data_IF_372258939059
#
_entry.id   IF_372258939059
#
_cell.length_a   1.000
_cell.length_b   1.000
_cell.length_c   1.000
_cell.angle_alpha   90.00
_cell.angle_beta   90.00
_cell.angle_gamma   90.00
#
_symmetry.space_group_name_H-M   'P 1'
#
loop_
_entity.id
_entity.type
_entity.pdbx_description
1 polymer ?
#
# COMPACT_ATOMS: atom_id res chain seq x y z
N UNK A 1 -6.05 4.54 -8.71
CA UNK A 1 -6.42 5.39 -9.93
C UNK A 1 -4.75 5.83 -10.61
N UNK A 2 -5.27 6.40 -11.80
CA UNK A 2 -4.07 6.68 -12.35
C UNK A 2 -3.07 8.24 -12.12
N UNK A 3 -2.12 8.63 -12.68
CA UNK A 3 -1.73 9.58 -12.52
C UNK A 3 -2.85 10.92 -12.43
N UNK A 4 -3.61 10.74 -13.67
CA UNK A 4 -4.39 11.45 -14.36
C UNK A 4 -5.60 11.35 -13.86
N UNK A 5 -5.99 10.98 -12.84
CA UNK A 5 -7.29 10.93 -12.04
C UNK A 5 -7.94 9.73 -12.33
N UNK A 6 -8.00 8.70 -13.50
CA UNK A 6 -8.75 7.72 -13.64
C UNK A 6 -8.81 6.68 -12.91
N UNK A 7 -9.79 6.28 -12.81
CA UNK A 7 -10.05 5.12 -11.74
C UNK A 7 -9.80 3.54 -12.82
N UNK A 8 -9.01 2.90 -12.05
CA UNK A 8 -8.90 1.81 -12.09
C UNK A 8 -9.77 0.33 -11.41
N UNK A 9 -10.55 0.01 -12.28
CA UNK A 9 -11.33 -1.13 -11.49
C UNK A 9 -10.69 -2.59 -11.41
N UNK A 10 -11.28 -3.15 -11.14
CA UNK A 10 -10.61 -4.93 -11.02
C UNK A 10 -9.05 -5.08 -10.69
N UNK A 11 -8.59 -3.84 -9.81
CA UNK A 11 -7.22 -4.29 -9.23
C UNK A 11 -7.08 -5.23 -8.07
N UNK A 12 -6.75 -6.40 -8.68
CA UNK A 12 -6.21 -7.19 -7.15
C UNK A 12 -5.93 -6.88 -5.86
N UNK A 13 -6.08 -7.59 -5.07
CA UNK A 13 -5.95 -7.26 -3.60
C UNK A 13 -5.39 -8.09 -2.56
N UNK A 14 -4.31 -8.25 -2.25
CA UNK A 14 -3.94 -9.13 -1.69
C UNK A 14 -3.63 -9.15 -0.13
N UNK A 15 -3.78 -9.14 0.88
CA UNK A 15 -3.40 -9.16 2.39
C UNK A 15 -2.73 -9.93 2.70
N UNK A 16 -1.52 -9.74 3.20
CA UNK A 16 -0.37 -11.23 3.32
C UNK A 16 0.32 -10.66 5.29
N UNK A 17 -0.03 -11.51 6.20
CA UNK A 17 0.42 -11.49 7.35
C UNK A 17 0.96 -12.95 7.47
N UNK A 18 2.45 -12.80 8.22
CA UNK A 18 3.40 -14.00 8.62
C UNK A 18 3.59 -14.48 7.01
N UNK A 19 3.64 -14.02 6.37
CA UNK A 19 4.10 -14.64 4.92
C UNK A 19 3.26 -15.68 4.40
N UNK A 20 1.92 -15.65 4.67
CA UNK A 20 0.69 -15.79 4.57
C UNK A 20 -0.62 -15.01 3.65
N UNK A 21 -0.94 -15.48 2.70
CA UNK A 21 -2.00 -14.42 2.31
C UNK A 21 -3.23 -15.00 3.15
N UNK A 22 -4.07 -13.63 4.31
CA UNK A 22 -4.70 -14.26 4.27
C UNK A 22 -6.17 -13.63 3.79
N UNK A 23 -6.52 -12.81 2.81
CA UNK A 23 -7.59 -11.98 1.94
C UNK A 23 -7.15 -11.96 0.30
N UNK A 24 -7.99 -12.38 -0.64
CA UNK A 24 -7.86 -12.42 -1.77
C UNK A 24 -9.14 -11.29 -2.24
N UNK A 25 -8.62 -10.27 -2.90
CA UNK A 25 -10.04 -9.42 -3.25
C UNK A 25 -9.73 -8.68 -4.48
N UNK A 26 -10.80 -8.04 -4.86
CA UNK A 26 -10.25 -6.99 -6.08
C UNK A 26 -11.16 -5.38 -5.79
N UNK A 27 -10.71 -4.57 -6.81
CA UNK A 27 -11.28 -3.25 -6.01
C UNK A 27 -13.00 -2.96 -7.41
N UNK A 28 -13.60 -2.86 -6.70
CA UNK A 28 -15.64 -1.84 -7.33
C UNK A 28 -14.86 -1.67 -8.81
N UNK A 29 -16.07 -1.27 -9.47
CA UNK A 29 -16.29 -0.90 -10.84
C UNK A 29 -15.54 1.06 -10.98
N UNK A 30 -15.76 1.12 -9.40
CA UNK A 30 -15.43 2.57 -9.61
C UNK A 30 -14.21 2.37 -8.59
N UNK A 31 -12.98 1.76 -8.41
CA UNK A 31 -11.73 1.63 -8.01
C UNK A 31 -11.52 1.86 -6.42
N UNK A 32 -13.14 1.33 -6.13
CA UNK A 32 -13.14 1.09 -4.23
C UNK A 32 -12.65 -0.39 -3.81
N UNK A 33 -12.44 0.07 -2.20
CA UNK A 33 -11.81 -1.14 -1.49
C UNK A 33 -11.98 -0.97 0.06
N UNK A 34 -12.26 -1.66 0.72
CA UNK A 34 -12.65 -1.93 2.46
C UNK A 34 -11.86 -3.23 2.63
N UNK A 35 -10.66 -2.39 3.55
CA UNK A 35 -10.27 -4.45 4.05
C UNK A 35 -10.50 -3.76 5.81
N UNK A 36 -11.31 -4.67 6.70
CA UNK A 36 -11.02 -4.83 7.86
C UNK A 36 -9.89 -5.80 8.41
N UNK A 37 -8.66 -4.87 9.08
CA UNK A 37 -7.64 -5.72 9.62
C UNK A 37 -7.86 -6.01 11.29
N UNK A 38 -7.41 -7.08 11.27
CA UNK A 38 -7.41 -7.15 13.10
C UNK A 38 -6.34 -6.55 13.73
N UNK A 39 -6.44 -5.87 14.57
CA UNK A 39 -5.32 -5.22 15.50
C UNK A 39 -4.50 -6.34 16.00
N UNK A 40 -2.68 -6.06 16.83
CA UNK A 40 -2.05 -6.99 16.98
C UNK A 40 -1.68 -7.87 15.98
N UNK A 41 -0.90 -7.19 15.07
CA UNK A 41 -0.37 -7.61 13.57
C UNK A 41 0.22 -6.69 12.77
N UNK A 42 0.73 -7.43 11.92
CA UNK A 42 1.44 -6.50 10.88
C UNK A 42 1.38 -7.14 9.63
N UNK A 43 0.96 -6.06 8.69
CA UNK A 43 0.39 -6.29 7.34
C UNK A 43 0.76 -5.84 6.12
N UNK A 44 1.66 -6.49 4.51
CA UNK A 44 1.44 -6.20 3.71
C UNK A 44 0.19 -6.52 3.09
N UNK A 45 0.10 -5.12 1.97
CA UNK A 45 -0.93 -5.42 1.05
C UNK A 45 -0.55 -5.16 -0.14
N UNK A 46 -0.98 -5.91 -1.17
CA UNK A 46 -0.52 -5.73 -2.33
C UNK A 46 -1.58 -5.50 -3.25
N UNK A 47 -1.27 -4.29 -4.00
CA UNK A 47 -2.37 -4.03 -5.24
C UNK A 47 -1.90 -4.15 -6.72
N UNK A 48 -2.27 -5.05 -7.17
CA UNK A 48 -1.80 -5.92 -8.50
C UNK A 48 -3.17 -5.51 -9.77
N UNK A 49 -2.47 -5.12 -10.97
CA UNK A 49 -3.05 -4.74 -11.95
C UNK A 49 -1.90 -5.00 -13.57
N UNK A 50 -2.38 -5.98 -14.32
CA UNK A 50 -1.47 -6.49 -15.39
C UNK A 50 -1.44 -4.92 -15.82
N UNK A 51 -0.36 -5.26 -16.74
CA UNK A 51 0.33 -3.37 -17.03
C UNK A 51 0.51 -2.52 -16.47
N UNK A 52 0.45 -2.52 -14.71
CA UNK A 52 0.92 -1.83 -13.68
C UNK A 52 1.69 -2.26 -12.82
N UNK A 53 2.68 -1.57 -12.70
CA UNK A 53 3.81 -1.74 -10.87
C UNK A 53 3.23 -2.33 -10.09
N UNK A 54 3.23 -3.27 -9.51
CA UNK A 54 2.49 -3.70 -8.41
C UNK A 54 3.04 -3.03 -6.77
N UNK A 55 2.18 -2.61 -6.18
CA UNK A 55 2.51 -1.64 -5.15
C UNK A 55 2.01 -2.34 -4.00
N UNK A 56 2.64 -1.66 -2.60
CA UNK A 56 2.38 -2.46 -1.69
C UNK A 56 2.46 -1.74 -0.60
N UNK A 57 1.50 -1.53 0.35
CA UNK A 57 0.96 -1.06 1.83
C UNK A 57 1.44 -1.90 2.84
N UNK A 58 2.27 -1.16 3.83
CA UNK A 58 2.74 -1.72 4.92
C UNK A 58 1.82 -0.78 6.14
N UNK A 59 1.10 -1.99 7.03
CA UNK A 59 0.09 -1.38 8.12
C UNK A 59 0.60 -2.06 9.16
N UNK A 60 0.81 -1.40 9.87
CA UNK A 60 1.92 -1.67 11.62
C UNK A 60 0.39 -1.60 12.40
N UNK A 61 -0.29 -2.69 12.90
CA UNK A 61 -1.47 -2.46 13.94
C UNK A 61 -1.33 -2.59 14.92
N UNK A 62 -0.08 -2.29 15.50
CA UNK A 62 0.52 -2.68 16.38
C UNK A 62 1.01 -1.44 17.12
N UNK A 63 0.65 -1.48 18.56
CA UNK A 63 1.72 -0.37 19.54
C UNK A 63 2.40 -0.66 20.53
N UNK A 64 4.09 -0.20 20.59
CA UNK A 64 4.60 -1.29 21.21
C UNK A 64 4.54 -0.63 22.84
N UNK A 65 3.93 -0.07 23.42
CA UNK A 65 3.74 0.57 24.57
C UNK A 65 2.20 0.17 25.52
N UNK A 66 1.54 0.32 24.42
CA UNK A 66 -0.26 0.09 24.58
C UNK A 66 -1.02 -0.74 23.86
N UNK A 67 -1.60 -1.59 24.43
CA UNK A 67 -3.11 -2.26 23.45
C UNK A 67 -4.14 -1.12 23.06
N UNK A 68 -4.55 -1.85 21.57
CA UNK A 68 -4.88 -0.78 20.93
C UNK A 68 -6.38 -1.71 21.13
N UNK A 69 -7.38 -0.64 21.84
CA UNK A 69 -9.03 -1.31 22.59
C UNK A 69 -9.70 -0.55 21.01
N UNK A 70 -9.40 0.59 20.65
CA UNK A 70 -10.29 1.40 19.65
C UNK A 70 -10.40 0.46 18.39
N UNK A 71 -11.91 1.22 17.48
CA UNK A 71 -11.75 1.10 16.04
C UNK A 71 -11.09 2.06 15.71
N UNK A 72 -9.86 1.68 14.45
CA UNK A 72 -9.64 2.66 13.82
C UNK A 72 -9.40 3.05 12.68
N UNK A 73 -10.08 3.66 11.60
CA UNK A 73 -10.30 3.73 10.20
C UNK A 73 -9.31 4.92 9.62
N UNK A 74 -8.69 4.49 8.00
CA UNK A 74 -7.63 5.08 7.96
C UNK A 74 -8.29 5.30 5.86
N UNK A 75 -8.33 6.50 5.29
CA UNK A 75 -8.68 6.08 3.72
C UNK A 75 -7.71 6.57 2.92
N UNK A 76 -7.17 5.73 2.59
CA UNK A 76 -5.62 5.91 1.13
C UNK A 76 -6.08 5.25 0.02
N UNK A 77 -5.97 6.70 -0.76
CA UNK A 77 -6.48 6.80 -1.86
C UNK A 77 -4.83 6.40 -3.07
N UNK A 78 -4.57 5.41 -3.61
CA UNK A 78 -3.59 4.86 -4.15
C UNK A 78 -3.77 4.72 -5.96
N UNK A 79 -2.41 5.49 -6.39
CA UNK A 79 -2.11 5.93 -7.85
C UNK A 79 -1.34 4.67 -8.08
N UNK A 80 -1.77 4.47 -9.60
CA UNK A 80 -0.55 3.27 -9.75
C UNK A 80 0.00 3.49 -10.90
N UNK A 81 1.13 3.06 -11.64
CA UNK A 81 1.65 3.79 -12.55
C UNK A 81 2.01 2.58 -12.90
N UNK A 82 1.77 2.95 -14.99
CA UNK A 82 2.21 1.94 -15.92
C UNK A 82 3.39 1.19 -15.94
N UNK A 83 3.34 0.17 -16.52
CA UNK A 83 4.48 -0.46 -16.61
C UNK A 83 5.41 -0.03 -18.00
N UNK A 84 5.87 0.75 -18.18
CA UNK A 84 6.87 1.32 -19.30
C UNK A 84 7.27 0.30 -19.69
N UNK A 85 6.76 -0.10 -21.51
CA UNK A 85 7.39 -1.26 -22.10
C UNK A 85 8.84 -1.18 -22.55
N UNK A 86 9.68 -0.35 -22.13
CA UNK A 86 11.02 -0.04 -22.51
C UNK A 86 11.99 -0.57 -21.31
N UNK A 87 11.43 -1.01 -20.55
CA UNK A 87 12.05 -2.11 -19.32
C UNK A 87 10.81 -2.68 -18.49
N UNK A 88 11.44 -3.92 -18.83
CA UNK A 88 10.86 -4.61 -17.44
C UNK A 88 11.27 -4.64 -16.53
N UNK A 89 10.25 -3.82 -15.40
CA UNK A 89 11.06 -3.42 -14.36
C UNK A 89 10.57 -4.50 -13.18
N UNK A 90 11.17 -5.63 -13.10
CA UNK A 90 11.19 -6.38 -12.54
C UNK A 90 11.18 -5.78 -11.14
N UNK A 91 11.52 -4.69 -10.64
CA UNK A 91 11.51 -4.47 -9.29
C UNK A 91 10.19 -4.20 -8.39
N UNK A 92 9.80 -5.27 -7.61
CA UNK A 92 8.49 -5.34 -6.57
C UNK A 92 9.64 -3.87 -5.82
N UNK A 93 8.54 -2.75 -5.89
CA UNK A 93 8.88 -1.68 -5.05
C UNK A 93 8.99 -2.17 -3.50
N UNK A 94 9.17 -1.31 -2.98
CA UNK A 94 9.45 -1.54 -1.47
C UNK A 94 8.01 -0.86 -1.15
N UNK A 95 7.32 -1.04 -0.05
CA UNK A 95 5.88 -0.93 0.20
C UNK A 95 5.81 0.54 -0.05
N UNK A 96 4.96 0.92 -1.28
CA UNK A 96 4.89 2.89 -1.28
C UNK A 96 4.24 3.90 -0.01
N UNK A 97 3.84 3.14 1.13
CA UNK A 97 3.04 3.40 1.59
C UNK A 97 3.19 2.72 2.88
N UNK A 98 3.52 3.49 4.30
CA UNK A 98 3.56 2.97 5.23
C UNK A 98 2.58 3.58 6.37
N UNK A 99 1.39 3.04 7.28
CA UNK A 99 0.67 3.40 7.83
C UNK A 99 0.96 2.51 9.69
N UNK A 100 0.92 3.36 10.44
CA UNK A 100 1.36 3.00 11.90
C UNK A 100 0.86 3.74 12.80
N UNK A 101 0.30 3.37 14.20
CA UNK A 101 -0.34 3.52 14.69
C UNK A 101 0.99 4.33 16.25
N UNK A 102 1.14 5.90 16.10
CA UNK A 102 1.88 6.72 16.87
C UNK A 102 1.28 7.03 18.05
N UNK A 103 0.04 7.49 18.45
CA UNK A 103 -0.74 7.59 19.46
C UNK A 103 -2.27 7.65 19.34
N UNK A 104 -2.33 6.19 20.25
CA UNK A 104 -3.40 5.00 20.36
C UNK A 104 -5.00 6.05 20.61
N UNK A 105 -4.93 7.32 20.44
CA UNK A 105 -6.10 8.38 20.09
C UNK A 105 -6.17 8.95 19.00
N UNK A 106 -5.51 9.30 18.25
CA UNK A 106 -5.20 9.45 16.99
C UNK A 106 -5.43 8.47 15.53
N UNK A 107 -5.11 7.33 15.85
CA UNK A 107 -5.16 6.32 15.16
C UNK A 107 -4.28 6.30 13.99
N UNK A 108 -4.27 5.93 13.03
CA UNK A 108 -3.12 5.43 11.90
C UNK A 108 -1.98 6.78 11.20
N UNK A 109 -0.81 6.76 11.37
CA UNK A 109 -0.45 8.10 10.35
C UNK A 109 0.21 7.42 9.13
N UNK A 110 0.56 7.99 8.83
CA UNK A 110 1.21 7.89 7.12
C UNK A 110 2.73 8.22 6.93
N UNK A 111 3.71 7.58 6.80
CA UNK A 111 5.23 8.32 6.62
C UNK A 111 5.29 8.30 5.67
N UNK A 112 4.93 10.18 5.84
CA UNK A 112 5.27 10.84 4.49
C UNK A 112 6.99 11.08 4.37
N UNK A 113 7.94 10.39 5.62
CA UNK A 113 9.29 10.38 5.19
C UNK A 113 9.69 9.13 4.63
N UNK A 114 9.03 8.28 4.83
CA UNK A 114 9.65 6.87 4.30
C UNK A 114 8.80 7.07 2.74
N UNK A 115 7.97 7.57 2.16
CA UNK A 115 7.41 7.80 1.23
C UNK A 115 8.08 8.75 0.24
N UNK A 116 8.67 9.99 0.53
CA UNK A 116 9.40 10.30 0.21
C UNK A 116 10.83 9.40 -0.49
N UNK A 117 11.23 9.16 0.68
CA UNK A 117 12.69 8.26 0.15
C UNK A 117 12.15 7.26 -0.50
N UNK A 118 11.00 6.01 -0.58
CA UNK A 118 11.00 5.69 -1.81
C UNK A 118 10.76 6.43 -3.04
N UNK A 119 10.14 7.27 -2.98
CA UNK A 119 10.02 8.13 -4.38
C UNK A 119 11.45 8.64 -4.85
N UNK A 120 12.38 8.94 -4.01
CA UNK A 120 13.88 9.22 -4.28
C UNK A 120 14.79 8.13 -4.85
N UNK A 121 14.71 6.99 -3.78
CA UNK A 121 15.24 5.87 -4.91
C UNK A 121 14.64 5.60 -6.14
N UNK A 122 13.42 5.53 -6.08
CA UNK A 122 12.57 5.12 -7.63
C UNK A 122 13.10 6.46 -8.88
N UNK A 123 13.38 7.37 -8.81
CA UNK A 123 13.80 8.15 -9.28
C UNK A 123 15.64 8.72 -9.30
N UNK A 124 16.08 7.65 -8.99
CA UNK A 124 17.29 7.24 -8.84
C UNK A 124 17.68 6.50 -9.70
N UNK A 125 17.08 5.54 -9.53
CA UNK A 125 16.55 4.03 -10.84
C UNK A 125 16.36 4.74 -12.35
N UNK A 126 15.55 5.69 -12.11
CA UNK A 126 15.49 6.23 -13.60
C UNK A 126 16.34 7.04 -14.61
N UNK A 127 17.32 7.77 -13.33
CA UNK A 127 17.96 8.54 -13.78
C UNK A 127 19.47 8.25 -14.29
N UNK A 128 20.13 6.76 -14.11
CA UNK A 128 21.12 6.14 -13.98
C UNK A 128 21.16 5.09 -15.41
N UNK A 129 20.41 5.65 -16.45
CA UNK A 129 20.17 4.81 -17.79
C UNK A 129 20.83 6.21 -18.91
#
# INVERSE_FOLDING_TARGET
MESNGKMIPGVSIEVIKDNQIIYEGKTDEKGNYKLDLELGSVYNIAFIKDGYVTKQVGVIAIHPEAELTKNYAFQLDLELFEEDSDTPDDTMLPPVAKLYIKDVNKGFTYDKKYVKWVATEFQGVQSND
#
